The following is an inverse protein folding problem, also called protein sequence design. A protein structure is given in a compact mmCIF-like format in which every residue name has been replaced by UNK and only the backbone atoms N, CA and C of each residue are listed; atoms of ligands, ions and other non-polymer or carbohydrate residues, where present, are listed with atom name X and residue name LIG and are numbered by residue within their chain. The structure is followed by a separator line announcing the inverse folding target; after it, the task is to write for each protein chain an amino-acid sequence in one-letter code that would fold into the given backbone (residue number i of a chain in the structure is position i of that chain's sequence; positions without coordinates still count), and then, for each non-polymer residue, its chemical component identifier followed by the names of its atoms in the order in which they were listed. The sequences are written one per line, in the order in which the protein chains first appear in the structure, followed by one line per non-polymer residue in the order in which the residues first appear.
data_IF_395818957217
#
_entry.id   IF_395818957217
#
_cell.length_a   1.000
_cell.length_b   1.000
_cell.length_c   1.000
_cell.angle_alpha   90.00
_cell.angle_beta   90.00
_cell.angle_gamma   90.00
#
_symmetry.space_group_name_H-M   'P 1'
#
loop_
_entity.id
_entity.type
_entity.pdbx_description
1 polymer ?
#
# COMPACT_ATOMS: atom_id res chain seq x y z
N UNK A 1 19.42 -4.20 -17.84
CA UNK A 1 18.31 -3.96 -16.93
C UNK A 1 18.70 -4.37 -15.58
N UNK A 2 18.17 -4.32 -14.97
CA UNK A 2 18.22 -4.58 -13.21
C UNK A 2 17.15 -4.31 -12.29
N UNK A 3 17.10 -4.85 -11.45
CA UNK A 3 15.96 -4.75 -10.23
C UNK A 3 17.04 -3.49 -9.24
N UNK A 4 16.29 -2.66 -8.64
CA UNK A 4 16.82 -1.87 -7.11
C UNK A 4 15.81 -2.71 -6.41
N UNK A 5 16.81 -3.02 -5.24
CA UNK A 5 16.82 -3.68 -3.97
C UNK A 5 16.82 -2.56 -2.72
N UNK A 6 16.16 -2.99 -1.90
CA UNK A 6 16.28 -2.68 -0.39
C UNK A 6 17.12 -4.25 0.21
N UNK A 7 18.53 -3.71 0.81
CA UNK A 7 19.11 -4.72 1.24
C UNK A 7 19.20 -5.25 2.69
N UNK A 8 18.45 -4.43 3.26
CA UNK A 8 18.25 -4.21 5.14
C UNK A 8 17.56 -5.69 5.18
N UNK A 9 18.45 -6.58 6.09
CA UNK A 9 17.92 -7.87 6.19
C UNK A 9 17.41 -9.13 5.66
N UNK A 10 18.56 -8.68 4.53
CA UNK A 10 18.55 -9.80 3.30
C UNK A 10 19.47 -10.81 3.60
N UNK A 11 18.92 -12.26 3.74
CA UNK A 11 19.54 -13.27 3.98
C UNK A 11 18.76 -14.12 3.31
N UNK A 12 20.10 -15.20 3.18
CA UNK A 12 20.12 -16.46 2.16
C UNK A 12 18.66 -17.79 2.63
N UNK A 13 18.46 -17.07 3.75
CA UNK A 13 17.51 -18.87 4.19
C UNK A 13 15.68 -18.32 3.69
N UNK A 14 15.77 -16.82 3.55
CA UNK A 14 14.09 -16.08 3.69
C UNK A 14 14.48 -15.28 1.85
N UNK A 15 15.40 -15.11 1.48
CA UNK A 15 14.99 -14.70 0.32
C UNK A 15 17.03 -14.75 -0.58
N UNK A 16 16.86 -16.21 -0.38
CA UNK A 16 18.16 -17.19 -1.02
C UNK A 16 18.19 -16.33 -2.67
N UNK A 17 16.82 -16.34 -3.16
CA UNK A 17 17.24 -16.03 -4.67
C UNK A 17 18.02 -14.37 -5.03
N UNK A 18 17.51 -13.53 -4.10
CA UNK A 18 17.99 -12.10 -3.73
C UNK A 18 19.47 -12.12 -3.36
N UNK A 19 19.54 -12.40 -2.39
CA UNK A 19 20.60 -12.74 -1.38
C UNK A 19 22.02 -13.01 -2.55
N UNK A 20 21.69 -14.23 -3.52
CA UNK A 20 22.16 -14.90 -4.29
C UNK A 20 22.74 -13.54 -4.80
N UNK A 21 21.83 -12.96 -5.65
CA UNK A 21 21.99 -12.27 -6.73
C UNK A 21 22.65 -10.70 -6.52
N UNK A 22 22.38 -10.58 -5.42
CA UNK A 22 23.08 -9.05 -4.33
C UNK A 22 24.66 -9.79 -4.19
N UNK A 23 25.17 -11.02 -4.07
CA UNK A 23 26.29 -11.54 -3.28
C UNK A 23 27.45 -11.22 -4.71
N UNK A 24 26.95 -11.20 -5.86
CA UNK A 24 27.25 -11.53 -7.12
C UNK A 24 27.99 -10.56 -7.59
N UNK A 25 29.71 -10.50 -7.89
CA UNK A 25 30.98 -9.27 -8.61
C UNK A 25 29.86 -8.19 -9.44
N UNK A 26 28.60 -8.61 -10.06
CA UNK A 26 28.16 -7.92 -10.75
C UNK A 26 26.64 -7.10 -9.94
N UNK A 27 26.78 -7.18 -9.36
CA UNK A 27 25.74 -5.81 -8.37
C UNK A 27 26.54 -4.74 -8.09
N UNK A 28 25.80 -4.03 -7.98
CA UNK A 28 26.25 -2.48 -7.21
C UNK A 28 25.37 -2.34 -6.32
N UNK A 29 26.05 -2.10 -5.05
CA UNK A 29 25.63 -2.05 -3.40
C UNK A 29 26.45 -0.28 -3.21
N UNK A 30 24.95 -0.11 -2.68
CA UNK A 30 25.02 1.04 -1.85
C UNK A 30 24.82 0.86 -0.13
N UNK A 31 25.23 1.56 0.60
CA UNK A 31 25.38 1.65 1.68
C UNK A 31 25.59 0.26 2.61
N UNK A 32 26.12 -0.46 1.89
CA UNK A 32 26.11 -2.05 2.19
C UNK A 32 27.58 -2.20 2.60
N UNK A 33 28.40 -2.39 3.85
CA UNK A 33 29.42 -3.36 4.04
C UNK A 33 29.95 -4.17 3.51
N UNK A 34 31.25 -4.07 2.66
CA UNK A 34 32.15 -5.82 1.95
C UNK A 34 33.10 -5.55 2.71
N UNK A 35 33.93 -6.52 2.51
CA UNK A 35 34.73 -6.76 3.31
C UNK A 35 35.94 -7.07 2.16
N UNK A 36 37.16 -6.68 2.79
CA UNK A 36 38.35 -7.04 1.37
C UNK A 36 38.40 -8.34 1.12
N UNK A 37 37.80 -9.57 1.52
CA UNK A 37 37.76 -10.74 0.74
C UNK A 37 36.46 -11.45 0.39
N UNK A 38 35.39 -9.78 0.46
CA UNK A 38 34.46 -9.58 -0.82
C UNK A 38 33.10 -10.10 -0.65
N UNK A 39 33.18 -10.75 0.81
CA UNK A 39 32.23 -11.04 1.86
C UNK A 39 31.47 -9.60 1.89
N UNK A 40 29.83 -9.34 1.71
CA UNK A 40 28.55 -8.76 1.84
C UNK A 40 28.37 -9.24 3.33
N UNK A 41 27.92 -8.10 4.22
CA UNK A 41 27.40 -7.69 5.31
C UNK A 41 25.81 -7.04 5.24
N UNK A 42 24.84 -7.83 4.63
CA UNK A 42 23.42 -6.43 4.99
C UNK A 42 22.73 -5.97 6.26
N UNK A 43 23.37 -6.89 7.19
CA UNK A 43 23.52 -6.72 8.14
C UNK A 43 23.71 -5.52 9.24
N UNK A 44 24.41 -5.05 9.15
CA UNK A 44 25.89 -3.99 9.19
C UNK A 44 25.58 -2.64 8.74
N UNK A 45 24.98 -1.69 9.96
CA UNK A 45 24.06 -1.15 10.34
C UNK A 45 25.10 0.42 10.90
N UNK A 46 26.18 0.14 10.63
CA UNK A 46 27.38 1.59 11.56
C UNK A 46 27.30 2.49 10.45
N UNK A 47 27.07 2.41 9.07
CA UNK A 47 27.25 3.65 8.27
C UNK A 47 25.61 4.58 8.28
N UNK A 48 24.32 3.44 8.16
CA UNK A 48 23.43 3.47 8.01
C UNK A 48 22.18 2.36 7.74
N UNK A 49 21.20 2.37 8.29
CA UNK A 49 20.42 1.53 7.87
C UNK A 49 19.04 1.40 6.55
N UNK A 50 20.22 2.09 6.00
CA UNK A 50 19.48 2.39 4.53
C UNK A 50 20.02 1.73 3.38
N UNK A 51 20.83 0.40 3.42
CA UNK A 51 21.29 -0.16 2.23
C UNK A 51 20.56 -0.38 1.02
N UNK A 52 21.03 -0.34 0.16
CA UNK A 52 20.42 -0.47 -1.28
C UNK A 52 21.13 -1.32 -2.25
N UNK A 53 20.42 -1.94 -2.93
CA UNK A 53 21.26 -3.01 -3.96
C UNK A 53 20.85 -2.28 -5.76
N UNK A 54 21.64 -2.85 -7.01
CA UNK A 54 20.83 -3.11 -7.98
C UNK A 54 21.74 -4.60 -8.59
N UNK A 55 20.63 -5.25 -9.08
CA UNK A 55 21.07 -6.90 -8.96
C UNK A 55 20.63 -6.90 -10.84
N UNK A 56 21.30 -7.64 -11.12
CA UNK A 56 20.89 -8.00 -12.69
C UNK A 56 19.45 -8.81 -12.75
N UNK A 57 18.78 -8.46 -13.62
CA UNK A 57 17.30 -9.40 -14.36
C UNK A 57 17.87 -10.96 -14.45
N UNK A 58 18.54 -11.03 -14.78
CA UNK A 58 19.22 -12.58 -15.07
C UNK A 58 19.71 -13.09 -14.00
N UNK A 59 20.22 -12.57 -13.16
CA UNK A 59 20.40 -13.22 -11.87
C UNK A 59 19.04 -13.64 -11.06
N UNK A 60 18.22 -13.61 -11.37
CA UNK A 60 16.81 -13.29 -10.83
C UNK A 60 15.89 -14.60 -12.06
N UNK A 61 15.82 -15.84 -11.50
CA UNK A 61 15.20 -16.45 -12.13
C UNK A 61 13.57 -15.98 -11.84
N UNK A 62 12.44 -16.69 -12.94
CA UNK A 62 10.80 -16.60 -12.58
C UNK A 62 11.00 -14.63 -12.97
N UNK A 63 11.64 -14.11 -13.66
CA UNK A 63 11.27 -12.72 -13.82
C UNK A 63 10.75 -12.83 -15.25
N UNK A 64 10.46 -12.05 -16.18
CA UNK A 64 9.24 -11.98 -17.36
C UNK A 64 10.62 -11.18 -18.17
N UNK A 65 11.08 -11.54 -19.60
CA UNK A 65 11.66 -10.93 -20.40
C UNK A 65 11.47 -9.55 -20.96
N UNK A 66 9.96 -9.64 -21.09
CA UNK A 66 8.88 -8.32 -21.40
C UNK A 66 9.40 -7.30 -20.07
N UNK A 67 9.83 -5.89 -19.91
CA UNK A 67 9.91 -5.34 -19.16
C UNK A 67 8.50 -4.47 -18.76
N UNK A 68 8.22 -3.89 -20.35
CA UNK A 68 7.01 -2.71 -20.47
C UNK A 68 5.99 -3.35 -20.27
N UNK A 69 4.95 -3.02 -19.79
CA UNK A 69 3.33 -3.29 -19.35
C UNK A 69 2.64 -2.15 -20.04
N UNK A 70 1.89 -2.89 -21.46
CA UNK A 70 0.65 -2.10 -22.12
C UNK A 70 0.05 -1.17 -21.55
N UNK A 71 -1.04 -1.88 -20.03
CA UNK A 71 -2.02 -1.72 -19.74
C UNK A 71 -1.98 -2.27 -18.21
N UNK A 72 -2.03 -1.24 -17.40
CA UNK A 72 -2.81 -1.77 -16.20
C UNK A 72 -4.06 -1.68 -15.66
N UNK A 73 -4.38 -2.46 -15.55
CA UNK A 73 -5.86 -2.89 -15.44
C UNK A 73 -6.43 -2.69 -13.61
N UNK A 74 -5.49 -3.13 -12.60
CA UNK A 74 -6.07 -3.25 -11.50
C UNK A 74 -4.59 -1.59 -10.55
N UNK A 75 -5.28 -0.87 -9.78
CA UNK A 75 -4.52 -0.07 -9.38
C UNK A 75 -4.52 -0.51 -7.69
N UNK A 76 -3.56 -0.95 -6.59
CA UNK A 76 -4.20 -1.01 -5.67
C UNK A 76 -2.89 -0.17 -4.46
N UNK A 77 -3.71 0.30 -4.11
CA UNK A 77 -3.09 1.86 -2.76
C UNK A 77 -3.10 0.83 -1.41
N UNK A 78 -1.77 0.25 -1.56
CA UNK A 78 -1.39 0.16 0.06
C UNK A 78 -1.18 0.98 1.56
N UNK A 79 -2.44 0.81 2.19
CA UNK A 79 -2.40 1.44 3.50
C UNK A 79 -2.05 0.60 4.72
N UNK A 80 -2.32 1.08 6.21
CA UNK A 80 -1.86 0.63 6.99
C UNK A 80 -2.42 1.47 8.12
N UNK A 81 -3.57 0.64 8.50
CA UNK A 81 -4.75 1.46 9.82
C UNK A 81 -4.65 -0.11 10.84
N UNK A 82 -5.40 0.21 11.56
CA UNK A 82 -5.67 -0.94 12.62
C UNK A 82 -6.81 -0.98 13.40
N UNK A 83 -7.72 0.37 12.61
CA UNK A 83 -8.96 0.34 13.48
C UNK A 83 -10.00 0.05 12.43
N UNK A 84 -11.17 1.04 12.53
CA UNK A 84 -12.10 0.86 11.29
C UNK A 84 -12.00 0.10 9.74
N UNK A 85 -10.94 0.52 9.48
CA UNK A 85 -10.35 0.27 8.28
C UNK A 85 -10.46 -0.71 7.35
N UNK A 86 -10.96 -1.78 6.34
CA UNK A 86 -11.19 -3.23 6.01
C UNK A 86 -9.87 -3.23 5.75
N UNK A 87 -10.24 -4.50 5.29
CA UNK A 87 -8.50 -5.37 4.78
C UNK A 87 -8.15 -5.36 3.58
N UNK A 88 -9.52 -4.99 2.53
CA UNK A 88 -9.55 -3.93 1.23
C UNK A 88 -11.12 -3.80 0.65
N UNK A 89 -10.98 -2.45 0.07
CA UNK A 89 -12.20 -1.34 -0.51
C UNK A 89 -11.78 -1.52 -2.17
N UNK A 90 -12.94 -1.85 -3.06
CA UNK A 90 -13.33 -1.44 -4.22
C UNK A 90 -13.55 -0.49 -4.71
N UNK A 91 -12.76 0.91 -5.53
CA UNK A 91 -13.38 2.35 -4.85
C UNK A 91 -13.52 3.05 -6.60
N UNK A 92 -14.84 3.77 -6.32
CA UNK A 92 -15.28 4.24 -7.82
C UNK A 92 -14.04 5.41 -8.02
N UNK A 93 -13.99 5.92 -9.25
CA UNK A 93 -12.78 7.09 -10.30
C UNK A 93 -13.17 8.50 -8.98
N UNK A 94 -13.75 8.73 -8.42
CA UNK A 94 -13.78 9.74 -7.23
C UNK A 94 -13.45 9.36 -5.94
N UNK A 95 -13.42 8.51 -5.28
CA UNK A 95 -12.96 7.77 -4.53
C UNK A 95 -11.49 7.44 -4.41
N UNK A 96 -11.51 6.93 -5.57
CA UNK A 96 -10.08 6.86 -6.07
C UNK A 96 -9.20 8.05 -6.07
N UNK A 97 -9.81 9.32 -6.07
CA UNK A 97 -8.68 10.45 -6.65
C UNK A 97 -8.92 10.57 -5.13
N UNK A 98 -9.74 10.93 -4.00
CA UNK A 98 -10.03 11.10 -2.76
C UNK A 98 -8.03 10.42 -1.87
N UNK A 99 -8.47 8.94 -2.24
CA UNK A 99 -7.36 7.99 -1.81
C UNK A 99 -6.17 8.37 -2.39
N UNK A 100 -5.74 8.68 -3.40
CA UNK A 100 -4.79 9.67 -3.71
C UNK A 100 -4.13 10.57 -3.15
N UNK A 101 -5.02 11.54 -3.00
CA UNK A 101 -4.66 12.96 -2.10
C UNK A 101 -5.17 12.51 -0.81
N UNK A 102 -4.89 11.46 -0.43
CA UNK A 102 -5.27 11.03 1.17
C UNK A 102 -3.70 10.52 1.40
N UNK A 103 -3.08 10.13 0.17
CA UNK A 103 -2.01 9.50 0.78
C UNK A 103 -1.37 8.80 1.88
N UNK A 104 -2.60 7.54 2.26
CA UNK A 104 -2.53 7.26 3.84
C UNK A 104 -1.05 6.20 3.70
N UNK A 105 -0.62 6.60 4.80
CA UNK A 105 1.03 5.81 4.63
C UNK A 105 1.38 5.72 6.02
N UNK A 106 2.13 4.94 6.31
CA UNK A 106 3.51 4.88 7.37
C UNK A 106 4.62 4.50 7.56
N UNK A 107 5.40 5.93 7.98
CA UNK A 107 7.01 5.94 7.86
C UNK A 107 7.53 4.68 7.70
N UNK A 108 8.57 4.40 7.01
CA UNK A 108 9.36 3.15 6.88
C UNK A 108 10.53 3.62 6.77
N UNK A 109 11.62 2.63 7.67
CA UNK A 109 12.93 2.68 8.06
C UNK A 109 14.06 3.34 7.06
N UNK A 110 13.44 3.33 5.72
CA UNK A 110 14.00 3.90 4.70
C UNK A 110 13.47 5.01 4.37
N UNK A 111 12.91 5.70 5.37
CA UNK A 111 12.77 7.28 5.40
C UNK A 111 13.39 7.42 6.75
N UNK A 112 12.98 8.20 7.85
CA UNK A 112 13.19 8.21 8.66
C UNK A 112 13.33 6.91 9.37
N UNK A 113 14.46 6.29 10.18
CA UNK A 113 14.15 5.16 10.49
C UNK A 113 13.07 5.27 12.41
N UNK A 114 13.85 6.40 12.93
CA UNK A 114 13.52 6.95 14.39
C UNK A 114 11.56 7.02 14.39
N UNK A 115 11.45 7.39 13.02
CA UNK A 115 9.50 7.59 12.75
C UNK A 115 9.25 6.41 12.08
N UNK A 116 9.91 5.32 12.19
CA UNK A 116 9.15 3.97 11.56
C UNK A 116 7.86 3.56 12.01
N UNK A 117 6.71 3.08 11.52
CA UNK A 117 5.63 2.98 11.91
C UNK A 117 4.65 4.10 12.50
N UNK A 118 5.02 5.25 12.18
CA UNK A 118 4.11 6.53 12.43
C UNK A 118 3.47 6.62 11.20
N UNK A 119 2.23 7.38 11.32
CA UNK A 119 0.99 7.60 10.55
C UNK A 119 2.05 8.83 9.42
N UNK A 120 1.65 8.61 7.96
CA UNK A 120 2.25 9.20 7.24
C UNK A 120 1.42 9.60 5.95
N UNK A 121 1.09 11.07 5.66
CA UNK A 121 0.27 11.24 4.46
C UNK A 121 1.79 11.72 3.32
N UNK A 122 1.37 11.38 2.55
CA UNK A 122 1.93 11.58 1.09
C UNK A 122 1.30 11.35 -0.71
N UNK A 123 0.57 12.13 -0.82
CA UNK A 123 -0.19 12.30 -2.11
C UNK A 123 0.34 11.33 -2.93
N UNK A 124 -0.55 10.39 -3.59
CA UNK A 124 -0.03 9.25 -4.68
C UNK A 124 0.80 8.84 -3.82
N UNK A 125 1.53 8.98 -2.74
CA UNK A 125 2.73 8.03 -2.10
C UNK A 125 4.05 8.32 -2.69
N UNK A 126 3.65 9.38 -3.37
CA UNK A 126 4.82 10.05 -4.53
C UNK A 126 5.48 11.32 -3.73
N UNK A 127 6.79 11.32 -3.10
CA UNK A 127 7.17 12.62 -2.22
C UNK A 127 8.34 13.26 -3.84
N UNK A 128 8.02 12.90 -4.52
CA UNK A 128 8.29 13.79 -5.96
C UNK A 128 7.61 14.32 -6.76
N UNK A 129 6.75 14.66 -6.69
CA UNK A 129 5.67 15.48 -6.93
C UNK A 129 6.43 16.45 -7.29
N UNK A 130 6.92 17.31 -8.44
CA UNK A 130 7.20 18.44 -8.91
C UNK A 130 6.11 19.64 -9.39
N UNK A 131 4.66 19.49 -9.72
CA UNK A 131 3.81 20.54 -9.87
C UNK A 131 3.05 20.60 -8.55
N UNK A 132 1.64 20.80 -8.92
CA UNK A 132 0.40 20.58 -8.02
C UNK A 132 -0.16 19.73 -7.98
N UNK A 133 0.21 19.34 -6.83
CA UNK A 133 -0.47 18.01 -6.30
C UNK A 133 -1.67 17.09 -6.60
N UNK A 134 -2.85 18.08 -6.91
CA UNK A 134 -4.22 18.39 -6.94
C UNK A 134 -3.97 17.63 -8.85
N UNK A 135 -3.50 18.20 -9.35
CA UNK A 135 -3.41 17.93 -10.67
C UNK A 135 -3.20 16.19 -11.14
N UNK A 136 -2.09 15.90 -10.27
CA UNK A 136 -1.15 14.55 -10.35
C UNK A 136 -2.89 13.25 -10.16
N UNK A 137 -4.05 14.17 -8.76
CA UNK A 137 -4.86 13.28 -8.45
C UNK A 137 -6.18 13.48 -9.58
N UNK A 138 -6.43 15.14 -10.21
CA UNK A 138 -7.54 14.94 -11.48
C UNK A 138 -7.08 13.93 -12.75
N UNK A 139 -5.29 13.60 -12.89
CA UNK A 139 -5.19 13.11 -14.11
C UNK A 139 -5.64 11.24 -13.66
N UNK A 140 -5.29 10.82 -12.46
CA UNK A 140 -5.78 9.83 -12.30
C UNK A 140 -7.19 9.63 -12.03
N UNK A 141 -8.37 10.30 -11.92
CA UNK A 141 -9.61 10.45 -12.34
C UNK A 141 -9.86 10.41 -13.35
N UNK A 142 -9.57 10.99 -14.02
CA UNK A 142 -9.48 11.07 -15.74
C UNK A 142 -8.60 10.19 -16.48
N UNK A 143 -8.04 9.47 -16.10
CA UNK A 143 -7.27 7.74 -16.52
C UNK A 143 -8.53 6.67 -16.61
N UNK A 144 -9.07 6.91 -14.98
CA UNK A 144 -10.01 5.92 -14.81
C UNK A 144 -11.29 5.80 -15.57
N UNK A 145 -11.99 6.86 -15.96
CA UNK A 145 -13.10 7.38 -16.09
C UNK A 145 -12.85 7.03 -17.74
N UNK A 146 -11.82 7.25 -18.35
CA UNK A 146 -11.48 6.94 -19.90
C UNK A 146 -11.22 5.44 -19.74
N UNK A 147 -10.96 4.72 -18.94
CA UNK A 147 -10.85 3.48 -19.00
C UNK A 147 -11.74 2.75 -18.03
N UNK A 148 -12.65 2.29 -18.21
CA UNK A 148 -14.14 1.62 -17.31
C UNK A 148 -13.26 0.43 -17.17
N UNK A 149 -12.35 -0.34 -17.46
CA UNK A 149 -12.15 -1.90 -16.95
C UNK A 149 -10.92 -1.60 -16.62
N UNK A 150 -10.39 -0.28 -15.94
CA UNK A 150 -9.45 -0.32 -15.02
C UNK A 150 -10.24 -0.07 -13.56
N UNK A 151 -9.92 -0.75 -12.49
CA UNK A 151 -10.17 -0.74 -11.45
C UNK A 151 -9.15 -0.06 -10.50
N UNK A 152 -9.57 0.53 -8.99
CA UNK A 152 -9.07 0.88 -7.95
C UNK A 152 -9.38 0.28 -6.30
N UNK A 153 -8.30 0.11 -5.72
CA UNK A 153 -8.74 -0.53 -4.67
C UNK A 153 -7.91 0.35 -3.62
N UNK A 154 -8.28 -0.29 -2.29
CA UNK A 154 -6.94 0.43 -0.78
C UNK A 154 -7.04 -1.05 -0.01
N UNK A 155 -5.79 -1.42 0.13
CA UNK A 155 -5.45 -2.46 0.74
C UNK A 155 -4.87 -2.16 1.87
N UNK A 156 -5.45 -2.56 3.01
CA UNK A 156 -4.79 -2.45 4.54
C UNK A 156 -4.39 -3.36 4.88
N UNK A 157 -2.91 -2.94 5.31
CA UNK A 157 -1.89 -4.39 5.73
C UNK A 157 -1.69 -3.99 7.23
N UNK A 158 -2.77 -3.47 8.11
CA UNK A 158 -2.10 -3.46 9.31
C UNK A 158 -2.91 -4.33 9.96
N UNK A 159 -3.46 -3.98 11.07
CA UNK A 159 -4.97 -4.64 11.60
C UNK A 159 -6.79 -4.15 11.27
N UNK A 160 -7.32 -5.14 12.15
CA UNK A 160 -9.07 -4.29 11.98
C UNK A 160 -9.22 -4.54 13.42
N UNK A 161 -10.11 -3.58 13.88
CA UNK A 161 -10.87 -3.59 15.22
C UNK A 161 -9.78 -3.31 16.65
N UNK A 162 -8.70 -2.34 16.58
CA UNK A 162 -8.18 -2.19 17.49
C UNK A 162 -8.52 -1.46 18.73
N UNK A 163 -8.39 -1.56 19.72
CA UNK A 163 -9.56 -0.99 21.08
C UNK A 163 -8.82 -1.52 22.60
N UNK A 164 -8.87 -0.38 23.00
CA UNK A 164 -7.63 -0.32 24.40
C UNK A 164 -6.70 -0.85 24.78
N UNK A 165 -6.64 -2.02 24.80
CA UNK A 165 -4.99 -2.72 25.07
C UNK A 165 -5.00 -3.77 23.73
N UNK A 166 -6.03 -4.00 23.16
CA UNK A 166 -6.07 -5.13 22.23
C UNK A 166 -5.78 -4.48 20.40
N UNK A 167 -4.72 -4.77 20.19
CA UNK A 167 -3.76 -4.35 18.78
C UNK A 167 -4.52 -4.22 17.33
N UNK A 168 -5.89 -5.21 17.46
CA UNK A 168 -6.57 -5.59 16.18
C UNK A 168 -6.17 -6.97 15.57
N UNK A 169 -7.23 -7.39 15.13
CA UNK A 169 -6.90 -8.65 14.35
C UNK A 169 -5.92 -8.39 13.02
N UNK A 170 -4.98 -9.02 13.25
CA UNK A 170 -3.67 -8.81 11.91
C UNK A 170 -3.82 -9.27 10.44
N UNK A 171 -4.10 -8.42 9.83
CA UNK A 171 -3.59 -8.45 8.38
C UNK A 171 -2.57 -9.38 8.16
N UNK A 172 -2.26 -10.72 8.22
CA UNK A 172 -0.63 -11.41 7.48
C UNK A 172 -0.78 -10.89 6.26
N UNK A 173 0.52 -11.03 6.19
CA UNK A 173 1.12 -10.89 4.72
C UNK A 173 0.27 -12.29 3.69
N UNK A 174 0.16 -13.18 4.12
CA UNK A 174 -0.76 -14.90 3.63
C UNK A 174 -2.32 -14.02 3.56
N UNK A 175 -2.85 -13.10 4.45
CA UNK A 175 -4.34 -12.59 3.86
C UNK A 175 -4.03 -11.57 2.73
N UNK A 176 -2.83 -10.57 2.82
CA UNK A 176 -3.09 -9.25 2.38
C UNK A 176 -2.35 -10.06 0.53
N UNK A 177 -1.57 -11.07 0.73
CA UNK A 177 -1.48 -11.37 -1.04
C UNK A 177 -2.58 -12.48 -1.24
N UNK A 178 -3.17 -13.46 -0.14
CA UNK A 178 -4.08 -13.79 -1.10
C UNK A 178 -5.79 -12.93 -1.72
N UNK A 179 -5.81 -11.60 -0.78
CA UNK A 179 -6.80 -10.94 -1.36
C UNK A 179 -6.45 -9.74 -2.98
N UNK A 180 -5.02 -10.06 -2.84
CA UNK A 180 -4.54 -9.62 -4.25
C UNK A 180 -4.59 -10.29 -5.02
N UNK A 181 -4.63 -11.25 -5.25
CA UNK A 181 -4.19 -12.94 -6.19
C UNK A 181 -5.97 -13.08 -6.29
N UNK A 182 -6.86 -12.74 -5.29
CA UNK A 182 -8.42 -12.94 -5.55
C UNK A 182 -8.90 -11.50 -6.57
N UNK A 183 -8.22 -10.53 -6.34
CA UNK A 183 -8.51 -8.94 -7.20
C UNK A 183 -8.06 -9.57 -8.34
N UNK A 184 -7.04 -9.83 -8.96
CA UNK A 184 -6.11 -10.22 -10.16
C UNK A 184 -6.77 -11.37 -10.60
N UNK A 185 -8.01 -11.96 -10.39
CA UNK A 185 -8.82 -13.04 -11.01
C UNK A 185 -10.27 -12.83 -11.25
N UNK A 186 -10.40 -11.82 -10.25
CA UNK A 186 -11.65 -11.11 -10.70
C UNK A 186 -12.72 -11.56 -9.86
N UNK A 187 -12.42 -12.66 -8.60
CA UNK A 187 -13.57 -13.54 -7.50
C UNK A 187 -13.73 -13.09 -6.59
N UNK A 188 -13.61 -11.86 -6.03
CA UNK A 188 -13.98 -11.19 -5.02
C UNK A 188 -15.74 -10.63 -5.20
N UNK A 189 -16.29 -10.98 -4.33
CA UNK A 189 -18.02 -10.65 -4.59
C UNK A 189 -18.03 -9.30 -3.93
N UNK A 190 -18.88 -8.35 -4.15
CA UNK A 190 -18.26 -6.75 -3.49
C UNK A 190 -19.53 -6.41 -3.23
N UNK A 191 -20.43 -5.32 -1.98
CA UNK A 191 -20.95 -5.04 -1.58
C UNK A 191 -20.67 -3.49 -1.24
N UNK A 192 -21.72 -2.49 -1.69
CA UNK A 192 -22.03 -1.18 -1.02
C UNK A 192 -21.69 -1.03 0.30
N UNK A 193 -20.90 -0.22 1.35
CA UNK A 193 -21.25 -0.12 2.30
C UNK A 193 -21.67 1.21 2.79
N UNK A 194 -22.69 1.06 3.22
CA UNK A 194 -23.91 2.03 3.60
C UNK A 194 -22.89 3.21 4.40
N UNK A 195 -22.03 3.16 5.39
CA UNK A 195 -21.34 3.94 5.72
C UNK A 195 -20.42 4.99 4.99
N UNK A 196 -19.57 4.43 4.35
CA UNK A 196 -18.67 4.84 3.45
C UNK A 196 -18.82 4.88 1.99
N UNK A 197 -19.56 4.35 1.30
CA UNK A 197 -19.91 4.47 0.30
C UNK A 197 -19.22 3.49 -1.24
N UNK A 198 -17.86 2.84 -0.60
CA UNK A 198 -17.55 2.49 -1.15
C UNK A 198 -17.61 0.56 -1.08
N UNK A 199 -17.25 -0.44 -2.31
CA UNK A 199 -17.62 -1.92 -2.36
C UNK A 199 -16.60 -2.62 -0.98
N UNK A 200 -16.89 -3.58 -0.70
CA UNK A 200 -16.37 -4.32 0.37
C UNK A 200 -16.52 -5.54 0.10
N UNK A 201 -15.78 -6.23 0.73
CA UNK A 201 -15.63 -7.75 0.42
C UNK A 201 -16.74 -8.83 0.88
N UNK A 202 -17.66 -9.29 0.66
CA UNK A 202 -18.50 -10.05 1.28
C UNK A 202 -18.06 -11.87 1.45
N UNK A 203 -17.23 -12.19 0.12
CA UNK A 203 -16.41 -13.21 0.20
C UNK A 203 -15.07 -13.27 -0.47
N UNK A 204 -14.17 -13.56 -0.11
CA UNK A 204 -12.94 -13.89 -0.26
C UNK A 204 -12.32 -15.56 -0.60
N UNK A 205 -12.29 -15.93 -1.57
CA UNK A 205 -11.48 -17.18 -1.81
C UNK A 205 -10.59 -17.68 -0.50
N UNK A 206 -10.51 -18.30 0.00
CA UNK A 206 -9.47 -18.89 0.93
C UNK A 206 -8.46 -18.08 2.22
N UNK A 207 -9.66 -17.08 2.25
CA UNK A 207 -9.43 -16.15 4.00
C UNK A 207 -11.33 -16.10 4.23
N UNK A 208 -11.30 -16.38 5.75
CA UNK A 208 -12.77 -16.04 6.23
C UNK A 208 -12.63 -14.53 6.66
N UNK A 209 -12.93 -13.84 5.20
CA UNK A 209 -13.04 -12.06 5.28
C UNK A 209 -13.70 -11.80 7.03
N UNK A 210 -14.94 -12.52 7.12
CA UNK A 210 -15.79 -11.72 8.24
C UNK A 210 -14.89 -11.97 9.45
N UNK A 211 -13.40 -12.14 10.06
CA UNK A 211 -13.00 -12.35 10.79
C UNK A 211 -11.79 -11.03 10.56
N UNK A 212 -11.89 -10.06 9.94
CA UNK A 212 -11.88 -9.22 9.40
C UNK A 212 -12.40 -7.89 8.97
N UNK A 213 -13.85 -7.91 9.35
CA UNK A 213 -14.66 -7.16 8.89
C UNK A 213 -14.98 -6.23 10.79
N UNK A 214 -14.62 -5.07 10.27
CA UNK A 214 -14.25 -3.81 11.45
C UNK A 214 -15.39 -3.85 12.23
N UNK A 215 -16.78 -3.81 11.47
CA UNK A 215 -17.47 -3.80 12.67
C UNK A 215 -17.79 -5.06 13.82
N UNK A 216 -17.39 -6.18 13.82
CA UNK A 216 -17.36 -6.94 14.69
C UNK A 216 -16.64 -6.84 15.68
N UNK A 217 -15.97 -5.73 16.32
CA UNK A 217 -14.79 -5.23 17.31
C UNK A 217 -15.63 -4.29 17.88
N UNK A 218 -16.06 -3.49 17.41
CA UNK A 218 -16.96 -2.09 18.25
C UNK A 218 -18.53 -2.17 18.42
N UNK A 219 -19.02 -1.83 19.57
CA UNK A 219 -20.82 -1.47 19.35
C UNK A 219 -20.80 -0.50 18.02
N UNK A 220 -22.08 -0.28 17.66
CA UNK A 220 -22.71 0.83 16.57
C UNK A 220 -22.53 1.74 17.07
N UNK A 221 -22.42 2.78 18.26
CA UNK A 221 -22.05 3.94 18.43
C UNK A 221 -20.80 4.25 18.31
N UNK A 222 -19.38 2.99 19.23
CA UNK A 222 -18.49 3.05 18.90
C UNK A 222 -17.93 3.05 17.42
N UNK A 223 -18.48 2.71 16.17
CA UNK A 223 -18.42 2.58 15.20
C UNK A 223 -18.33 4.13 14.43
N UNK A 224 -19.85 4.11 14.54
CA UNK A 224 -20.17 5.75 13.82
C UNK A 224 -19.10 7.01 14.50
N UNK A 225 -18.56 6.82 16.16
CA UNK A 225 -17.55 8.05 16.36
C UNK A 225 -16.51 7.45 15.79
N UNK A 226 -15.64 6.55 15.58
CA UNK A 226 -14.21 6.15 14.94
C UNK A 226 -14.85 6.89 13.30
N UNK A 227 -15.86 6.27 13.01
CA UNK A 227 -15.83 6.63 11.37
C UNK A 227 -16.15 8.66 11.21
N UNK A 228 -17.22 9.20 12.34
CA UNK A 228 -17.18 10.45 12.11
C UNK A 228 -15.99 11.07 12.43
N UNK A 229 -15.12 10.39 13.07
CA UNK A 229 -13.42 10.99 12.98
C UNK A 229 -12.58 10.81 12.12
N UNK A 230 -12.62 9.63 11.68
CA UNK A 230 -12.04 9.31 10.17
C UNK A 230 -12.06 10.12 9.34
N UNK A 231 -13.83 10.32 8.89
CA UNK A 231 -14.35 11.23 8.28
C UNK A 231 -13.79 12.42 8.20
N UNK A 232 -13.72 13.18 9.40
CA UNK A 232 -13.65 14.69 9.89
C UNK A 232 -11.71 14.80 9.42
N UNK A 233 -11.12 13.54 9.70
CA UNK A 233 -9.83 14.16 10.05
C UNK A 233 -9.02 13.87 8.29
N UNK A 234 -9.89 13.26 7.23
CA UNK A 234 -10.07 13.04 5.91
C UNK A 234 -9.84 14.76 5.37
N UNK A 235 -11.56 15.04 5.72
CA UNK A 235 -12.28 15.93 5.10
C UNK A 235 -11.06 17.28 5.37
N UNK A 236 -10.55 17.34 6.79
CA UNK A 236 -9.59 18.42 7.30
C UNK A 236 -8.35 18.37 6.25
N UNK A 237 -7.68 17.28 6.00
CA UNK A 237 -6.76 16.90 4.86
C UNK A 237 -7.00 17.64 3.40
N UNK A 238 -8.31 16.89 3.01
CA UNK A 238 -8.41 17.43 1.63
C UNK A 238 -8.76 18.65 1.67
N UNK A 239 -9.25 19.37 2.49
CA UNK A 239 -9.22 20.36 2.15
C UNK A 239 -8.55 21.89 1.67
N UNK A 240 -7.21 21.07 1.56
CA UNK A 240 -6.01 21.91 1.33
C UNK A 240 -5.96 22.15 0.03
N UNK A 241 -6.61 21.10 -1.04
CA UNK A 241 -6.74 20.54 -2.30
C UNK A 241 -8.09 21.27 -2.99
N UNK A 242 -9.16 22.00 -2.33
CA UNK A 242 -10.49 22.00 -2.78
C UNK A 242 -11.25 21.30 -3.14
N UNK A 243 -10.80 20.73 -2.48
CA UNK A 243 -11.56 18.80 -3.46
C UNK A 243 -13.18 18.40 -2.40
N UNK A 244 -13.28 19.52 -1.13
CA UNK A 244 -14.33 19.26 -0.31
C UNK A 244 -15.62 19.88 -1.29
N UNK A 245 -15.59 20.80 -2.23
CA UNK A 245 -16.70 21.57 -3.01
C UNK A 245 -16.97 20.50 -3.92
N UNK A 246 -16.12 20.29 -4.85
CA UNK A 246 -16.77 19.30 -5.58
C UNK A 246 -17.45 18.13 -6.06
N UNK A 247 -17.49 17.34 -4.65
CA UNK A 247 -18.34 16.45 -4.46
C UNK A 247 -19.90 16.12 -4.46
N UNK A 248 -19.90 17.65 -3.93
CA UNK A 248 -21.39 18.10 -3.72
C UNK A 248 -22.37 18.86 -4.53
N UNK A 249 -21.56 18.56 -6.15
CA UNK A 249 -21.95 19.58 -7.51
C UNK A 249 -22.58 18.55 -8.26
N UNK A 250 -22.38 17.52 -7.76
CA UNK A 250 -22.82 15.99 -9.20
C UNK A 250 -24.00 15.11 -8.46
N UNK A 251 -23.90 15.77 -6.90
CA UNK A 251 -25.30 15.06 -6.14
C UNK A 251 -26.38 15.24 -6.70
N UNK A 252 -26.86 16.30 -7.77
CA UNK A 252 -28.14 16.94 -8.11
C UNK A 252 -28.71 16.07 -8.92
#
# INVERSE_FOLDING_TARGET
TGFFIKTEGLNPEQQGVLYKAATTDRAILENVKVYDDGKVDFDDVSLTSNGRGIILRSEVPNTDDTIDLEKANKIIFITRRNDIVPPVVKLNPDQALEAFMLGESIETSAGDPTKAGQSKRCVGTNPFIMGPEIEEGLRLKEILQNNPDMECYILNTGSVGAKGDFKGEKLSIKVSTTIMKEIARDTINWVEDEEWGYEVPVQVNGIDIEKYNPRNYYTEEEYKVLASRLKAERKAWLAKYELAQSTRSESK
#
